data_IF_502657851127
#
_entry.id   IF_502657851127
#
_cell.length_a   1.000
_cell.length_b   1.000
_cell.length_c   1.000
_cell.angle_alpha   90.00
_cell.angle_beta   90.00
_cell.angle_gamma   90.00
#
_symmetry.space_group_name_H-M   'P 1'
#
loop_
_entity.id
_entity.type
_entity.pdbx_description
1 polymer ?
#
# COMPACT_ATOMS: atom_id res chain seq x y z
N UNK A 1 -18.25 -2.00 6.24
CA UNK A 1 -18.37 -2.03 4.65
C UNK A 1 -17.27 -1.97 3.95
N UNK A 2 -17.48 -2.75 2.77
CA UNK A 2 -16.38 -2.15 2.11
C UNK A 2 -15.51 -0.51 1.68
N UNK A 3 -16.32 -0.07 1.59
CA UNK A 3 -16.30 1.42 2.00
C UNK A 3 -15.96 2.28 3.37
N UNK A 4 -16.35 1.64 4.28
CA UNK A 4 -16.38 2.23 5.38
C UNK A 4 -14.78 1.46 5.90
N UNK A 5 -13.71 0.56 5.16
CA UNK A 5 -12.93 0.05 5.73
C UNK A 5 -11.93 1.17 4.86
N UNK A 6 -12.09 1.40 3.68
CA UNK A 6 -11.23 2.26 3.12
C UNK A 6 -11.19 3.51 3.47
N UNK A 7 -12.14 4.11 3.94
CA UNK A 7 -12.11 5.42 4.87
C UNK A 7 -11.48 5.22 6.12
N UNK A 8 -11.78 4.48 6.62
CA UNK A 8 -10.66 3.79 7.99
C UNK A 8 -10.01 3.94 7.64
N UNK A 9 -8.59 3.51 6.71
CA UNK A 9 -7.46 3.51 6.91
C UNK A 9 -7.01 4.96 6.05
N UNK A 10 -7.91 5.67 5.85
CA UNK A 10 -7.83 7.42 5.42
C UNK A 10 -7.78 7.00 4.18
N UNK A 11 -8.34 7.06 2.72
CA UNK A 11 -8.25 7.00 1.68
C UNK A 11 -9.63 7.98 1.51
N UNK A 12 -9.49 9.23 0.66
CA UNK A 12 -10.21 9.86 0.37
C UNK A 12 -10.12 11.69 1.21
N UNK A 13 -9.07 11.12 1.96
CA UNK A 13 -8.95 12.69 2.90
C UNK A 13 -7.43 12.60 2.61
N UNK A 14 -7.01 13.79 3.14
CA UNK A 14 -5.45 14.53 2.80
C UNK A 14 -5.20 13.51 3.83
N UNK A 15 -3.60 13.40 4.03
CA UNK A 15 -2.52 12.61 5.17
C UNK A 15 -2.48 13.25 6.37
N UNK A 16 -2.50 14.56 6.65
CA UNK A 16 -2.80 14.96 7.78
C UNK A 16 -1.30 15.61 8.08
N UNK A 17 -0.28 15.54 7.22
CA UNK A 17 1.06 15.86 7.45
C UNK A 17 1.67 17.48 7.41
N UNK A 18 1.06 18.73 7.34
CA UNK A 18 0.98 19.83 7.29
C UNK A 18 1.56 20.10 5.77
N UNK A 19 1.93 19.32 5.12
CA UNK A 19 3.07 19.90 3.45
C UNK A 19 1.48 20.65 2.66
N UNK A 20 1.90 21.44 1.72
CA UNK A 20 0.98 22.21 0.96
C UNK A 20 0.66 21.30 -0.20
N UNK A 21 -0.68 21.06 -0.68
CA UNK A 21 -0.46 20.29 -2.07
C UNK A 21 -0.97 18.62 -1.48
N UNK A 22 -0.88 18.38 -0.27
CA UNK A 22 -1.47 16.90 -0.06
C UNK A 22 -2.93 16.64 -0.77
N UNK A 23 -2.14 15.60 -1.71
CA UNK A 23 -3.30 14.97 -2.41
C UNK A 23 -4.13 13.79 -1.50
N UNK A 24 -5.85 14.16 -1.16
CA UNK A 24 -6.62 13.74 -0.81
C UNK A 24 -6.77 12.03 -1.21
N UNK A 25 -6.44 12.02 -2.52
CA UNK A 25 -6.89 10.76 -3.85
C UNK A 25 -8.31 10.85 -3.43
N UNK A 26 -9.08 10.02 -4.39
CA UNK A 26 -10.49 9.99 -4.52
C UNK A 26 -11.08 8.70 -4.18
N UNK A 27 -12.05 8.53 -3.41
CA UNK A 27 -12.87 7.93 -2.88
C UNK A 27 -14.52 7.98 -2.69
N UNK A 28 -15.29 7.92 -3.75
CA UNK A 28 -16.26 8.31 -4.69
C UNK A 28 -17.66 7.62 -3.19
N UNK A 29 -18.56 8.19 -2.85
CA UNK A 29 -19.43 7.58 -1.80
C UNK A 29 -20.01 6.41 -2.35
N UNK A 30 -20.40 5.61 -1.20
CA UNK A 30 -20.59 4.01 -1.62
C UNK A 30 -22.31 4.06 -2.28
N UNK A 31 -22.84 5.12 -1.46
CA UNK A 31 -24.63 5.17 -2.63
C UNK A 31 -24.80 5.41 -4.00
N UNK A 32 -23.13 4.95 -4.04
CA UNK A 32 -23.51 5.85 -5.78
C UNK A 32 -22.79 4.99 -6.37
N UNK A 33 -22.63 3.24 -6.20
CA UNK A 33 -21.66 2.42 -6.26
C UNK A 33 -22.66 1.46 -6.69
N UNK A 34 -22.49 1.34 -8.30
CA UNK A 34 -23.14 -0.19 -9.28
C UNK A 34 -22.05 -1.73 -8.47
N UNK A 35 -23.20 -2.47 -8.69
CA UNK A 35 -21.85 -3.85 -8.31
C UNK A 35 -20.37 -4.03 -9.05
N UNK A 36 -20.42 -3.36 -10.18
CA UNK A 36 -19.30 -3.41 -10.83
C UNK A 36 -18.39 -2.75 -10.20
N UNK A 37 -18.75 -1.50 -9.54
CA UNK A 37 -17.43 -0.44 -9.28
C UNK A 37 -17.27 -1.19 -8.24
N UNK A 38 -18.22 -1.64 -6.74
CA UNK A 38 -16.88 -2.05 -5.88
C UNK A 38 -16.50 -3.66 -6.52
N UNK A 39 -16.52 -4.11 -7.47
CA UNK A 39 -15.76 -5.34 -7.67
C UNK A 39 -14.44 -4.44 -8.28
N UNK A 40 -14.52 -3.43 -9.09
CA UNK A 40 -13.30 -3.14 -9.47
C UNK A 40 -12.52 -1.78 -8.56
N UNK A 41 -13.05 -1.62 -7.69
CA UNK A 41 -12.10 -0.86 -6.39
C UNK A 41 -11.79 -2.27 -5.36
N UNK A 42 -12.24 -3.46 -5.00
CA UNK A 42 -11.70 -4.52 -5.06
C UNK A 42 -10.04 -5.03 -4.82
N UNK A 43 -9.35 -4.36 -6.29
CA UNK A 43 -8.62 -4.68 -7.03
C UNK A 43 -7.79 -3.39 -7.49
N UNK A 44 -8.14 -1.79 -6.42
CA UNK A 44 -7.66 -1.01 -7.05
C UNK A 44 -8.04 -0.02 -8.08
N UNK A 45 -8.97 -0.57 -8.83
CA UNK A 45 -9.84 0.53 -10.00
C UNK A 45 -10.59 1.27 -9.26
N UNK A 46 -10.90 2.50 -9.83
CA UNK A 46 -12.10 3.49 -9.45
C UNK A 46 -11.75 3.87 -8.29
N UNK A 47 -10.74 3.90 -7.12
CA UNK A 47 -10.04 4.81 -6.48
C UNK A 47 -8.74 5.24 -6.75
N UNK A 48 -8.29 6.71 -6.19
CA UNK A 48 -7.07 7.10 -5.69
C UNK A 48 -6.29 7.16 -4.43
N UNK A 49 -5.39 7.20 -4.50
CA UNK A 49 -4.55 7.17 -3.26
C UNK A 49 -2.86 7.68 -3.56
N UNK A 50 -2.45 8.81 -2.84
CA UNK A 50 -1.21 9.05 -2.50
C UNK A 50 -0.28 7.71 -1.98
N UNK A 51 0.71 7.71 -2.39
CA UNK A 51 1.82 6.97 -1.57
C UNK A 51 2.02 6.82 -0.41
N UNK A 52 1.92 7.97 0.43
CA UNK A 52 2.26 7.90 1.96
C UNK A 52 0.96 7.31 2.55
N UNK A 53 -0.29 7.89 1.49
CA UNK A 53 -1.64 7.37 2.56
C UNK A 53 -1.47 5.81 2.26
N UNK A 54 -0.81 5.43 1.27
CA UNK A 54 -1.29 3.44 0.82
C UNK A 54 0.20 2.89 2.17
N UNK A 55 1.05 3.55 2.12
CA UNK A 55 1.97 3.18 3.16
C UNK A 55 1.68 3.13 4.49
N UNK A 56 0.87 4.68 5.07
CA UNK A 56 -0.07 4.27 6.22
C UNK A 56 -0.77 3.33 5.81
N UNK A 57 -1.97 2.94 5.46
CA UNK A 57 -2.57 1.54 5.10
C UNK A 57 -2.31 0.18 5.78
N UNK A 58 -0.74 0.29 4.89
CA UNK A 58 0.06 -0.47 5.63
C UNK A 58 0.33 -1.06 6.60
N UNK A 59 0.67 0.00 7.52
CA UNK A 59 1.02 -0.07 8.53
C UNK A 59 -0.10 -0.34 9.53
N UNK A 60 -1.16 -0.90 9.14
CA UNK A 60 -2.39 -1.32 10.22
C UNK A 60 -2.17 -2.73 10.01
N UNK A 61 -1.63 -3.46 8.89
CA UNK A 61 -1.42 -4.70 8.90
C UNK A 61 0.03 -5.35 9.94
N UNK A 62 0.88 -4.06 10.02
CA UNK A 62 2.06 -4.53 10.22
C UNK A 62 1.78 -4.00 11.89
N UNK A 63 0.96 -3.41 12.37
CA UNK A 63 1.02 -2.69 13.85
C UNK A 63 -0.47 -3.96 14.71
N UNK A 64 -0.98 -4.73 14.06
CA UNK A 64 -2.17 -5.66 14.71
C UNK A 64 -3.36 -4.46 14.44
N UNK A 65 -3.75 -4.39 13.61
CA UNK A 65 -4.89 -3.73 13.32
C UNK A 65 -5.36 -2.67 13.73
N UNK A 66 -4.09 -1.11 14.00
CA UNK A 66 -4.07 0.33 14.67
C UNK A 66 -3.52 0.65 13.50
N UNK A 67 -4.22 2.00 13.14
CA UNK A 67 -3.80 3.01 12.43
C UNK A 67 -3.50 3.76 13.27
N UNK A 68 -1.65 4.14 13.14
CA UNK A 68 -1.59 5.94 13.65
C UNK A 68 -1.45 7.00 12.86
N UNK A 69 -2.19 8.21 13.54
CA UNK A 69 -1.65 9.26 12.55
C UNK A 69 0.23 9.53 11.64
N UNK A 70 0.07 9.94 11.08
CA UNK A 70 1.66 10.55 10.59
C UNK A 70 2.35 11.21 10.94
N UNK A 71 3.54 11.22 11.02
CA UNK A 71 4.52 12.84 11.58
C UNK A 71 5.33 12.49 10.29
N UNK A 72 5.94 13.62 10.10
CA UNK A 72 7.09 13.87 9.39
C UNK A 72 8.20 14.86 10.56
N UNK A 73 7.90 14.70 11.96
CA UNK A 73 9.04 15.66 13.03
C UNK A 73 8.86 14.40 13.74
N UNK A 74 9.98 14.02 14.42
CA UNK A 74 10.23 13.47 15.52
C UNK A 74 8.93 12.80 16.41
N UNK A 75 8.83 11.51 16.82
CA UNK A 75 7.54 11.29 17.65
C UNK A 75 8.52 10.74 18.81
N UNK A 76 8.48 11.56 20.17
CA UNK A 76 9.07 11.04 21.68
C UNK A 76 7.94 10.21 22.09
N UNK A 77 6.44 10.31 22.36
CA UNK A 77 5.40 9.77 22.13
C UNK A 77 4.91 9.65 21.43
N UNK A 78 3.91 8.15 21.62
CA UNK A 78 3.30 7.57 20.31
C UNK A 78 1.85 8.12 20.46
N UNK A 79 1.17 8.85 19.37
CA UNK A 79 0.06 9.66 19.15
C UNK A 79 -1.11 8.32 19.68
N UNK A 80 -2.08 8.74 20.25
CA UNK A 80 -3.55 8.19 19.72
C UNK A 80 -3.67 7.27 18.68
N UNK A 81 -3.76 5.48 18.65
CA UNK A 81 -3.81 4.72 17.80
C UNK A 81 -4.94 4.15 18.04
N UNK A 82 -5.69 4.41 16.46
CA UNK A 82 -7.36 3.82 16.16
C UNK A 82 -7.36 2.40 15.95
N UNK A 83 -7.76 1.48 16.36
CA UNK A 83 -8.31 0.15 15.82
C UNK A 83 -9.09 0.22 14.27
N UNK A 84 -8.75 -0.29 13.68
CA UNK A 84 -9.16 -0.50 12.35
C UNK A 84 -9.88 -1.71 11.75
N UNK A 85 -8.77 -3.14 12.46
CA UNK A 85 -9.04 -4.70 12.40
C UNK A 85 -8.79 -4.99 13.75
N UNK A 86 -9.42 -6.27 14.01
CA UNK A 86 -9.23 -7.07 15.23
C UNK A 86 -7.78 -7.43 14.28
N UNK A 87 -7.08 -7.68 15.81
CA UNK A 87 -5.71 -8.56 15.93
C UNK A 87 -5.03 -9.46 14.92
N UNK A 88 -6.39 -10.55 15.01
CA UNK A 88 -6.60 -11.69 14.27
C UNK A 88 -6.94 -11.71 12.87
N UNK A 89 -7.67 -10.54 12.72
CA UNK A 89 -7.53 -10.39 10.91
C UNK A 89 -6.23 -9.47 10.40
N UNK A 90 -5.53 -8.89 11.27
CA UNK A 90 -4.58 -8.39 10.83
C UNK A 90 -3.42 -9.39 10.27
N UNK A 91 -3.01 -9.96 11.50
CA UNK A 91 -2.00 -11.34 11.58
C UNK A 91 -2.53 -12.19 10.33
N UNK A 92 -3.41 -12.68 9.89
CA UNK A 92 -3.96 -13.25 9.16
C UNK A 92 -3.54 -12.78 7.46
N UNK A 93 -3.87 -11.52 7.38
CA UNK A 93 -3.79 -10.97 6.36
C UNK A 93 -2.25 -10.82 6.45
N UNK A 94 -1.62 -10.31 6.87
CA UNK A 94 -0.21 -10.22 7.22
C UNK A 94 1.01 -11.81 6.41
N UNK A 95 0.16 -12.55 7.46
CA UNK A 95 0.24 -14.31 6.93
C UNK A 95 0.55 -14.36 4.99
N UNK A 96 -0.63 -13.70 4.62
CA UNK A 96 -1.19 -13.70 3.28
C UNK A 96 -0.23 -13.23 1.93
N UNK A 97 0.02 -12.41 2.92
CA UNK A 97 0.78 -11.34 2.06
C UNK A 97 2.96 -11.61 2.18
N UNK A 98 2.87 -12.24 3.44
CA UNK A 98 3.85 -12.98 3.81
C UNK A 98 3.96 -14.14 2.29
N UNK A 99 3.09 -14.64 2.30
CA UNK A 99 2.85 -15.61 1.15
C UNK A 99 3.24 -15.36 -0.29
N UNK A 100 2.42 -13.63 -0.42
CA UNK A 100 2.34 -13.39 -1.75
C UNK A 100 4.37 -13.02 -2.17
N UNK A 101 5.07 -12.65 -1.11
CA UNK A 101 6.70 -12.39 -1.46
C UNK A 101 7.12 -13.80 -1.29
N UNK A 102 6.87 -14.88 -1.31
CA UNK A 102 7.51 -16.66 -0.91
C UNK A 102 7.41 -16.91 -2.34
N UNK A 103 8.66 -17.68 -2.57
CA UNK A 103 8.37 -18.82 -3.86
C UNK A 103 7.20 -18.91 -3.89
N UNK A 104 6.88 -18.76 -5.67
CA UNK A 104 5.51 -19.18 -6.24
C UNK A 104 4.17 -18.21 -5.66
N UNK A 105 5.04 -16.98 -5.04
CA UNK A 105 4.18 -16.15 -5.26
C UNK A 105 4.70 -14.74 -5.82
N UNK A 106 3.55 -14.45 -5.85
CA UNK A 106 3.40 -12.86 -6.94
C UNK A 106 4.76 -11.84 -7.00
N UNK A 107 5.27 -11.55 -6.00
CA UNK A 107 6.87 -10.91 -5.82
C UNK A 107 7.27 -11.66 -5.29
N UNK A 108 8.38 -12.36 -5.42
CA UNK A 108 9.81 -13.52 -4.69
C UNK A 108 10.96 -12.54 -4.78
N UNK A 109 10.84 -11.29 -6.14
CA UNK A 109 11.92 -10.29 -5.76
C UNK A 109 11.99 -9.05 -4.51
N UNK A 110 11.01 -9.39 -3.56
CA UNK A 110 10.87 -8.41 -2.77
C UNK A 110 11.53 -9.40 -1.28
N UNK A 111 11.95 -10.61 -1.51
CA UNK A 111 12.39 -11.34 0.00
C UNK A 111 14.19 -10.70 -0.16
N UNK A 112 14.22 -10.73 1.66
CA UNK A 112 15.55 -10.24 1.72
C UNK A 112 15.99 -11.17 2.82
N UNK A 113 17.51 -11.50 2.33
CA UNK A 113 18.03 -12.72 3.62
C UNK A 113 18.16 -12.38 5.26
N UNK A 114 17.38 -13.60 5.52
CA UNK A 114 17.63 -13.51 6.82
C UNK A 114 16.34 -12.62 7.90
N UNK A 115 15.54 -12.46 6.53
CA UNK A 115 14.44 -11.72 7.06
C UNK A 115 12.95 -11.93 6.96
N UNK A 116 11.92 -12.35 7.18
CA UNK A 116 10.61 -12.44 6.71
C UNK A 116 10.11 -10.97 6.13
N UNK A 117 9.52 -11.42 4.63
CA UNK A 117 9.14 -9.69 4.41
C UNK A 117 7.27 -9.98 3.93
N UNK A 118 6.01 -9.18 4.59
CA UNK A 118 5.26 -9.11 3.87
C UNK A 118 5.04 -8.24 2.75
N UNK A 119 4.29 -8.44 1.70
CA UNK A 119 3.62 -7.22 0.99
C UNK A 119 3.10 -7.42 -0.47
N UNK A 120 2.79 -6.42 -0.88
CA UNK A 120 1.97 -6.70 -2.31
C UNK A 120 2.43 -6.04 -3.55
N UNK A 121 2.52 -6.29 -4.71
CA UNK A 121 2.79 -5.64 -5.98
C UNK A 121 1.28 -4.65 -6.53
N UNK A 122 1.69 -3.99 -7.08
CA UNK A 122 0.74 -3.50 -8.08
C UNK A 122 1.03 -3.17 -9.70
N UNK A 123 0.58 -3.10 -10.07
CA UNK A 123 0.44 -2.51 -11.84
C UNK A 123 -0.57 -2.08 -12.43
N UNK A 124 -0.42 -0.87 -12.78
CA UNK A 124 -1.99 0.17 -13.09
C UNK A 124 -1.20 1.00 -14.65
N UNK A 125 -2.29 0.74 -15.30
CA UNK A 125 -1.91 1.53 -16.70
C UNK A 125 -2.23 3.14 -16.15
N UNK A 126 -1.37 3.95 -16.65
CA UNK A 126 -1.29 5.60 -16.58
C UNK A 126 -2.89 5.74 -16.44
N UNK A 127 -3.40 6.81 -15.82
CA UNK A 127 -4.16 7.52 -16.07
C UNK A 127 -3.55 9.01 -16.59
N UNK A 128 -3.93 9.41 -17.78
CA UNK A 128 -3.59 10.49 -18.04
C UNK A 128 -5.08 11.42 -18.73
N UNK A 129 -5.26 12.96 -18.35
CA UNK A 129 -6.82 13.52 -18.65
C UNK A 129 -7.84 12.63 -18.69
N UNK A 130 -7.95 11.78 -17.55
CA UNK A 130 -9.29 10.74 -17.56
C UNK A 130 -8.67 9.44 -18.38
N UNK A 131 -8.46 8.85 -19.49
CA UNK A 131 -8.29 8.26 -19.99
C UNK A 131 -6.73 7.35 -19.58
N UNK A 132 -6.93 5.90 -19.91
CA UNK A 132 -5.65 5.33 -19.69
C UNK A 132 -5.07 5.42 -20.67
N UNK A 133 -3.75 5.67 -20.48
CA UNK A 133 -2.62 5.38 -21.87
C UNK A 133 -2.36 4.25 -22.54
N UNK A 134 -2.17 3.81 -23.48
CA UNK A 134 -1.47 2.60 -23.94
C UNK A 134 -0.41 1.62 -23.29
N UNK A 135 0.91 2.64 -23.62
CA UNK A 135 1.84 2.25 -23.24
C UNK A 135 2.55 2.88 -21.59
N UNK A 136 1.56 3.65 -20.94
CA UNK A 136 2.73 3.53 -19.66
C UNK A 136 1.71 2.85 -18.53
N UNK A 137 2.31 2.64 -17.57
CA UNK A 137 2.42 2.08 -16.38
C UNK A 137 2.48 2.48 -15.31
N UNK A 138 2.53 2.24 -13.59
CA UNK A 138 2.52 2.92 -12.57
C UNK A 138 2.95 1.69 -11.80
N UNK A 139 4.14 0.89 -11.57
CA UNK A 139 4.59 -0.20 -10.96
C UNK A 139 4.73 0.43 -9.39
N UNK A 140 4.03 -0.46 -8.77
CA UNK A 140 4.30 -0.29 -7.33
C UNK A 140 4.51 -1.76 -6.49
N UNK A 141 5.40 -1.20 -5.44
CA UNK A 141 5.42 -2.60 -4.23
C UNK A 141 5.34 -1.54 -2.66
N UNK A 142 4.17 -2.66 -2.04
CA UNK A 142 4.25 -1.99 -0.48
C UNK A 142 4.14 -3.11 0.59
N UNK A 143 5.27 -3.36 1.05
CA UNK A 143 5.21 -4.23 2.18
C UNK A 143 5.98 -3.55 3.55
N UNK A 144 6.11 -4.47 4.58
CA UNK A 144 6.97 -4.62 5.46
C UNK A 144 8.03 -5.59 6.32
N UNK A 145 9.00 -4.96 7.12
CA UNK A 145 9.73 -6.35 7.71
C UNK A 145 10.11 -5.67 9.16
N UNK A 146 10.49 -6.81 9.69
CA UNK A 146 10.15 -8.00 10.04
C UNK A 146 8.84 -8.42 9.55
N UNK A 147 8.14 -9.35 9.10
CA UNK A 147 6.80 -10.07 8.74
C UNK A 147 6.35 -11.20 10.33
N UNK A 148 7.25 -11.14 11.30
CA UNK A 148 7.06 -11.71 12.29
C UNK A 148 6.99 -10.41 13.58
N UNK A 149 7.63 -9.70 13.29
CA UNK A 149 7.55 -8.51 14.20
C UNK A 149 7.81 -6.86 13.89
N UNK A 150 7.03 -6.62 12.78
CA UNK A 150 6.89 -5.57 11.90
C UNK A 150 7.56 -3.95 12.79
N UNK A 151 8.62 -3.88 11.95
CA UNK A 151 9.14 -2.63 12.47
C UNK A 151 9.27 -1.34 11.55
N UNK A 152 8.95 -1.61 10.48
CA UNK A 152 9.32 -0.39 9.15
C UNK A 152 8.23 -0.90 7.78
N UNK A 153 7.56 0.08 7.36
CA UNK A 153 6.58 -0.01 5.94
C UNK A 153 7.65 0.90 5.36
N UNK A 154 7.84 0.27 3.79
CA UNK A 154 8.12 0.64 2.74
C UNK A 154 7.19 0.94 1.74
N UNK A 155 6.73 1.83 0.68
CA UNK A 155 6.22 1.99 -0.04
C UNK A 155 7.13 2.67 -1.45
N UNK A 156 6.97 1.65 -2.88
CA UNK A 156 7.72 2.03 -3.67
C UNK A 156 6.75 1.93 -4.56
N UNK A 157 7.18 3.40 -5.57
CA UNK A 157 6.40 3.54 -6.92
C UNK A 157 6.64 3.90 -8.00
N UNK A 158 7.14 3.29 -9.12
CA UNK A 158 8.10 3.68 -10.33
C UNK A 158 6.82 3.98 -11.16
N UNK A 159 6.99 5.44 -11.82
CA UNK A 159 6.49 5.62 -12.82
C UNK A 159 6.73 5.89 -14.34
N UNK A 160 6.27 5.33 -15.27
CA UNK A 160 6.79 4.96 -16.36
C UNK A 160 7.87 4.33 -16.33
N UNK A 161 7.94 2.89 -16.30
CA UNK A 161 9.45 2.40 -16.14
C UNK A 161 9.63 1.59 -17.98
N UNK A 162 10.53 2.43 -18.47
CA UNK A 162 10.62 2.11 -20.00
C UNK A 162 11.87 1.02 -20.47
N UNK A 163 12.52 0.05 -19.87
CA UNK A 163 13.61 -0.89 -19.94
C UNK A 163 13.06 -2.22 -20.21
N UNK A 164 11.89 -2.19 -20.84
CA UNK A 164 11.09 -3.14 -21.31
C UNK A 164 10.17 -4.09 -20.25
N UNK A 165 10.56 -3.85 -18.86
CA UNK A 165 9.41 -4.80 -17.68
C UNK A 165 9.06 -3.54 -16.92
N UNK A 166 7.55 -3.69 -16.72
CA UNK A 166 6.62 -2.87 -16.38
C UNK A 166 5.99 -3.35 -14.77
N UNK A 167 6.18 -4.71 -14.32
CA UNK A 167 5.13 -5.59 -13.32
C UNK A 167 6.18 -5.17 -11.92
N UNK A 168 4.81 -4.67 -11.06
CA UNK A 168 5.68 -3.99 -9.98
C UNK A 168 6.58 -4.67 -9.14
N UNK A 169 6.49 -6.37 -9.14
CA UNK A 169 7.16 -7.56 -8.85
C UNK A 169 8.54 -7.49 -9.42
N UNK A 170 8.33 -7.36 -10.88
CA UNK A 170 9.82 -7.08 -11.45
C UNK A 170 10.30 -6.19 -11.21
N UNK A 171 10.15 -4.54 -10.84
CA UNK A 171 10.74 -3.41 -10.87
C UNK A 171 10.54 -2.31 -9.69
N UNK A 172 9.44 -2.32 -9.01
CA UNK A 172 9.21 -2.33 -8.30
C UNK A 172 9.56 -3.06 -6.42
N UNK A 173 9.42 -4.09 -6.52
CA UNK A 173 10.18 -4.83 -5.41
C UNK A 173 11.41 -5.25 -4.77
N UNK A 174 12.31 -5.24 -6.01
CA UNK A 174 13.68 -5.04 -5.95
C UNK A 174 14.12 -3.83 -5.52
N UNK A 175 13.77 -2.69 -5.37
CA UNK A 175 14.06 -1.78 -5.11
C UNK A 175 13.13 -1.52 -3.41
N UNK A 176 12.18 -2.19 -3.24
CA UNK A 176 11.89 -2.35 -1.68
C UNK A 176 13.25 -2.87 -1.14
N UNK A 177 13.67 -4.15 -1.41
CA UNK A 177 13.88 -5.55 -0.99
C UNK A 177 15.35 -4.36 -0.67
N UNK A 178 16.13 -3.94 -1.54
CA UNK A 178 17.46 -3.34 -1.34
C UNK A 178 17.17 -1.96 -0.33
N UNK A 179 15.97 -1.29 -0.42
CA UNK A 179 15.89 -0.12 0.52
C UNK A 179 15.61 -0.62 2.50
N UNK A 180 14.69 -2.05 1.83
CA UNK A 180 14.28 -2.24 3.27
C UNK A 180 15.62 -2.97 4.19
N UNK A 181 16.60 -3.51 3.43
CA UNK A 181 17.62 -4.18 3.96
C UNK A 181 18.67 -3.23 4.39
N UNK A 182 18.65 -2.41 3.91
CA UNK A 182 20.36 -1.36 4.04
C UNK A 182 19.50 -0.79 5.57
N UNK A 183 17.92 -0.72 5.95
CA UNK A 183 17.45 0.24 7.10
C UNK A 183 17.11 -0.20 8.41
#
# INVERSE_FOLDING_TARGET
SMWEMFRDVGFGAAPGLGFPGEAAGKLRPYRNWRPIEQATMSYGHGISVSLVQLARAYSVFARDGELVPLSMLRVDMPPPARRVMARRTAGAVRAMLEMAVNRGGTAPRAQIMGYRVAGKTGTAHKQENGVYAADKYVSSFVGFAPASHPRLVIAVMIDEPSAGRYYGGTVAAPVFAQGMAGA
#
